data_IF_542803232996
#
_entry.id   IF_542803232996
#
_cell.length_a   1.000
_cell.length_b   1.000
_cell.length_c   1.000
_cell.angle_alpha   90.00
_cell.angle_beta   90.00
_cell.angle_gamma   90.00
#
_symmetry.space_group_name_H-M   'P 1'
#
loop_
_entity.id
_entity.type
_entity.pdbx_description
1 polymer ?
#
# COMPACT_ATOMS: atom_id res chain seq x y z
N UNK A 1 -8.91 -16.60 -4.32
CA UNK A 1 -9.28 -15.07 -3.85
C UNK A 1 -9.62 -14.16 -5.11
N UNK A 2 -9.10 -14.58 -6.05
CA UNK A 2 -9.13 -13.64 -7.27
C UNK A 2 -8.34 -13.34 -7.54
N UNK A 3 -7.17 -12.79 -6.62
CA UNK A 3 -5.63 -12.32 -7.47
C UNK A 3 -4.95 -13.33 -7.88
N UNK A 4 -4.35 -12.75 -8.69
CA UNK A 4 -3.69 -13.06 -9.85
C UNK A 4 -1.77 -13.48 -8.85
N UNK A 5 -1.65 -14.54 -9.21
CA UNK A 5 -0.11 -15.33 -8.66
C UNK A 5 0.85 -14.05 -9.20
N UNK A 6 0.54 -14.05 -10.27
CA UNK A 6 1.82 -13.08 -10.85
C UNK A 6 1.87 -11.64 -10.10
N UNK A 7 0.63 -10.93 -9.70
CA UNK A 7 0.64 -9.99 -8.56
C UNK A 7 1.43 -9.88 -7.00
N UNK A 8 1.18 -10.94 -6.83
CA UNK A 8 2.01 -11.34 -5.34
C UNK A 8 3.39 -11.17 -5.41
N UNK A 9 3.57 -11.92 -6.63
CA UNK A 9 5.77 -11.76 -6.81
C UNK A 9 5.85 -10.64 -7.16
N UNK A 10 5.20 -9.88 -8.23
CA UNK A 10 5.57 -8.66 -8.54
C UNK A 10 5.73 -7.76 -7.29
N UNK A 11 4.51 -7.73 -6.59
CA UNK A 11 4.83 -7.00 -5.29
C UNK A 11 6.44 -6.93 -4.35
N UNK A 12 6.45 -8.47 -4.41
CA UNK A 12 7.76 -8.56 -3.64
C UNK A 12 8.60 -8.37 -4.30
N UNK A 13 8.77 -8.24 -5.74
CA UNK A 13 9.77 -7.52 -6.81
C UNK A 13 10.09 -6.11 -6.49
N UNK A 14 8.94 -5.37 -6.56
CA UNK A 14 8.91 -4.15 -6.05
C UNK A 14 9.55 -3.63 -5.11
N UNK A 15 9.41 -4.27 -4.06
CA UNK A 15 9.93 -3.93 -2.45
C UNK A 15 11.08 -4.29 -2.60
N UNK A 16 11.83 -5.17 -2.86
CA UNK A 16 13.24 -5.84 -3.42
C UNK A 16 13.80 -4.76 -3.86
N UNK A 17 13.60 -4.21 -5.29
CA UNK A 17 14.18 -3.12 -6.17
C UNK A 17 14.22 -1.78 -5.45
N UNK A 18 12.87 -1.42 -4.43
CA UNK A 18 13.08 -0.29 -3.71
C UNK A 18 14.22 -0.14 -2.71
N UNK A 19 14.42 -1.21 -2.23
CA UNK A 19 15.83 -1.65 -1.05
C UNK A 19 16.66 -1.97 -1.51
N UNK A 20 17.08 -2.39 -2.96
CA UNK A 20 17.91 -2.03 -3.45
C UNK A 20 18.41 -0.52 -3.91
N UNK A 21 17.43 0.01 -4.73
CA UNK A 21 17.76 1.40 -5.38
C UNK A 21 18.00 2.35 -4.40
N UNK A 22 17.51 2.10 -2.70
CA UNK A 22 17.64 2.78 -1.32
C UNK A 22 16.25 3.82 -1.09
N UNK A 23 15.53 3.49 -2.07
CA UNK A 23 13.96 4.55 -2.44
C UNK A 23 12.52 3.74 -1.46
N UNK A 24 11.60 4.61 -0.78
CA UNK A 24 10.59 4.30 -0.16
C UNK A 24 9.65 3.39 -0.61
N UNK A 25 9.22 2.15 -0.31
CA UNK A 25 7.96 1.64 -1.04
C UNK A 25 7.05 1.78 -0.16
N UNK A 26 5.55 1.71 -0.72
CA UNK A 26 4.11 1.64 -0.29
C UNK A 26 3.68 0.85 -1.05
N UNK A 27 3.07 -0.62 -0.63
CA UNK A 27 2.51 -1.51 -1.19
C UNK A 27 0.94 -1.12 -1.14
N UNK A 28 0.32 -0.49 -2.33
CA UNK A 28 -0.96 -0.31 -2.74
C UNK A 28 -1.96 -1.76 -2.37
N UNK A 29 -1.06 -2.86 -3.10
CA UNK A 29 -2.07 -4.27 -2.80
C UNK A 29 -2.27 -4.77 -1.25
N UNK A 30 -1.36 -4.43 -0.26
CA UNK A 30 -1.41 -4.58 1.11
C UNK A 30 -2.20 -3.44 1.79
N UNK A 31 -2.41 -2.04 0.68
CA UNK A 31 -3.07 -1.45 1.66
C UNK A 31 -4.44 -1.23 1.21
N UNK A 32 -4.99 -1.90 0.68
CA UNK A 32 -5.96 -2.01 -0.04
C UNK A 32 -6.51 -3.25 1.20
N UNK A 33 -5.78 -4.61 1.35
CA UNK A 33 -5.99 -5.85 2.22
C UNK A 33 -5.36 -6.90 1.63
N UNK A 34 -4.31 -6.91 0.75
CA UNK A 34 -3.98 -8.12 0.29
C UNK A 34 -4.74 -8.59 -0.65
N UNK A 35 -4.79 -10.08 -0.07
CA UNK A 35 -5.21 -11.16 -1.48
C UNK A 35 -6.94 -11.04 -1.27
N UNK A 36 -7.29 -11.20 -2.49
CA UNK A 36 -8.77 -11.16 -2.49
C UNK A 36 -9.39 -9.52 -2.52
N UNK A 37 -8.83 -8.82 -2.07
CA UNK A 37 -9.28 -7.33 -1.87
C UNK A 37 -10.01 -6.84 -2.64
N UNK A 38 -9.84 -6.68 -3.93
CA UNK A 38 -9.68 -6.03 -5.31
C UNK A 38 -11.32 -6.90 -5.81
N UNK A 39 -11.90 -8.22 -4.85
CA UNK A 39 -13.07 -8.69 -5.41
C UNK A 39 -13.95 -7.83 -4.57
N UNK A 40 -14.02 -8.20 -3.04
CA UNK A 40 -14.44 -7.76 -1.86
C UNK A 40 -14.88 -6.20 -2.47
N UNK A 41 -13.62 -5.36 -2.60
CA UNK A 41 -14.06 -3.98 -3.04
C UNK A 41 -15.04 -3.64 -3.70
N UNK A 42 -14.98 -4.81 -5.11
CA UNK A 42 -16.41 -4.32 -6.14
C UNK A 42 -17.63 -4.74 -5.72
N UNK A 43 -17.59 -6.12 -5.30
CA UNK A 43 -18.51 -6.71 -5.04
C UNK A 43 -19.62 -6.29 -3.83
N UNK A 44 -18.62 -6.30 -2.36
CA UNK A 44 -19.19 -6.18 -1.28
C UNK A 44 -19.69 -4.75 -1.03
N UNK A 45 -18.05 -3.36 -1.08
CA UNK A 45 -18.46 -2.24 -1.01
C UNK A 45 -19.05 -1.62 -2.04
N UNK A 46 -18.93 -1.54 -3.29
CA UNK A 46 -18.97 -0.83 -4.83
C UNK A 46 -17.82 0.31 -4.75
N UNK A 47 -16.96 0.03 -4.14
CA UNK A 47 -15.58 0.76 -4.20
C UNK A 47 -14.79 0.26 -5.25
N UNK A 48 -15.05 -0.23 -6.51
CA UNK A 48 -14.34 -0.05 -7.83
C UNK A 48 -14.80 -0.58 -8.88
N UNK A 49 -14.65 -0.61 -9.83
CA UNK A 49 -15.32 -0.81 -11.32
C UNK A 49 -15.15 -2.47 -11.78
N UNK A 50 -16.15 -2.63 -12.22
CA UNK A 50 -16.74 -4.12 -13.01
C UNK A 50 -15.59 -4.60 -13.55
N UNK A 51 -14.76 -4.40 -13.79
CA UNK A 51 -13.50 -4.60 -15.10
C UNK A 51 -11.89 -4.83 -13.67
N UNK A 52 -12.79 -5.21 -11.83
CA UNK A 52 -11.91 -5.77 -11.18
C UNK A 52 -10.27 -5.25 -10.87
N UNK A 53 -10.34 -4.08 -11.67
CA UNK A 53 -8.82 -3.48 -12.06
C UNK A 53 -8.50 -2.01 -10.90
N UNK A 54 -9.88 -1.86 -11.37
CA UNK A 54 -9.62 0.21 -11.04
C UNK A 54 -10.35 0.67 -9.60
N UNK A 55 -9.89 1.13 -8.93
CA UNK A 55 -10.43 1.89 -7.78
C UNK A 55 -11.65 2.73 -7.94
N UNK A 56 -12.98 3.00 -7.88
CA UNK A 56 -13.68 4.41 -8.16
C UNK A 56 -13.17 5.39 -6.59
N UNK A 57 -14.37 6.32 -6.90
CA UNK A 57 -13.89 8.08 -6.25
C UNK A 57 -14.08 7.14 -4.23
N UNK A 58 -15.37 6.11 -4.14
CA UNK A 58 -15.51 5.65 -2.73
C UNK A 58 -14.10 4.82 -2.42
N UNK A 59 -13.64 3.86 -3.30
CA UNK A 59 -12.26 3.29 -2.94
C UNK A 59 -11.27 4.07 -2.93
N UNK A 60 -10.77 4.88 -3.71
CA UNK A 60 -10.14 6.22 -3.37
C UNK A 60 -10.25 7.01 -1.77
N UNK A 61 -11.52 7.19 -2.08
CA UNK A 61 -11.32 7.47 -0.10
C UNK A 61 -11.16 6.53 0.93
N UNK A 62 -11.32 5.11 0.40
CA UNK A 62 -10.95 4.14 1.43
C UNK A 62 -9.52 4.29 1.69
N UNK A 63 -9.13 4.51 0.29
CA UNK A 63 -7.34 3.99 0.42
C UNK A 63 -6.60 5.01 0.68
N UNK A 64 -6.95 6.64 0.65
CA UNK A 64 -5.97 7.64 0.60
C UNK A 64 -5.28 8.14 2.05
N UNK A 65 -6.63 7.63 2.98
CA UNK A 65 -5.58 7.87 4.32
C UNK A 65 -4.98 6.87 4.87
N UNK A 66 -4.91 5.62 4.26
CA UNK A 66 -4.30 5.08 4.85
C UNK A 66 -2.39 5.23 4.40
N UNK A 67 -2.72 5.58 3.23
CA UNK A 67 -1.17 6.43 2.29
C UNK A 67 -0.54 7.25 3.02
N UNK A 68 -1.89 7.86 3.45
CA UNK A 68 -1.33 9.64 4.34
C UNK A 68 -0.52 9.03 5.92
N UNK A 69 -1.23 8.34 6.16
CA UNK A 69 -0.94 8.03 7.85
C UNK A 69 0.32 7.18 7.57
N UNK A 70 0.58 6.12 6.86
CA UNK A 70 1.66 5.88 6.62
C UNK A 70 3.22 6.93 5.92
N UNK A 71 2.84 7.72 5.38
CA UNK A 71 3.91 8.75 5.16
C UNK A 71 4.34 9.74 6.45
N UNK A 72 2.95 9.80 7.15
CA UNK A 72 3.47 10.90 8.70
C UNK A 72 3.77 9.50 9.38
N UNK A 73 3.76 8.43 9.55
CA UNK A 73 4.29 7.58 10.08
C UNK A 73 5.90 6.84 10.32
N UNK A 74 6.04 6.90 8.98
CA UNK A 74 7.64 6.93 8.33
C UNK A 74 8.60 8.61 9.23
N UNK A 75 7.95 9.46 8.55
CA UNK A 75 8.18 10.64 8.71
C UNK A 75 8.78 10.96 10.57
N UNK A 76 7.25 10.59 10.96
CA UNK A 76 7.47 10.58 12.21
C UNK A 76 8.66 9.59 13.07
N UNK A 77 9.19 8.22 12.57
CA UNK A 77 9.96 7.05 12.80
C UNK A 77 11.02 7.74 12.60
N UNK A 78 11.28 8.58 11.16
CA UNK A 78 12.93 9.18 11.30
C UNK A 78 12.84 10.15 12.07
N UNK A 79 12.51 11.21 12.31
CA UNK A 79 12.65 12.36 13.11
C UNK A 79 12.49 11.52 14.61
N UNK A 80 12.08 10.77 15.17
CA UNK A 80 12.69 10.11 16.75
C UNK A 80 14.10 9.14 16.19
N UNK A 81 14.54 8.33 15.33
CA UNK A 81 15.74 8.00 15.09
C UNK A 81 16.84 9.25 15.19
N UNK A 82 16.68 10.26 14.48
CA UNK A 82 17.78 11.52 14.18
C UNK A 82 17.89 11.75 15.71
N UNK A 83 16.89 12.05 16.70
CA UNK A 83 16.81 12.53 17.99
C UNK A 83 17.58 11.79 19.00
N UNK A 84 17.63 10.01 19.01
CA UNK A 84 18.16 9.25 19.13
C UNK A 84 19.90 9.29 18.95
N UNK A 85 19.90 9.46 17.67
CA UNK A 85 21.76 9.44 17.02
C UNK A 85 22.06 10.77 17.53
N UNK A 86 21.90 11.96 17.77
CA UNK A 86 22.26 13.24 18.18
C UNK A 86 22.46 12.96 19.65
N UNK A 87 21.70 12.37 20.96
CA UNK A 87 22.08 12.09 21.96
C UNK A 87 22.68 11.37 22.59
N UNK A 88 23.55 10.88 21.15
CA UNK A 88 24.70 9.95 21.57
C UNK A 88 26.04 10.79 21.63
#
# INVERSE_FOLDING_TARGET
DGTMEGVKMLVGYQDQMASDCKVAFYSLYKAMGGPGTMMRLVDEKNMGSKDYVHINFKGGKYVAPRIFKSIVAGQNNYARKMKLINKQ
#
